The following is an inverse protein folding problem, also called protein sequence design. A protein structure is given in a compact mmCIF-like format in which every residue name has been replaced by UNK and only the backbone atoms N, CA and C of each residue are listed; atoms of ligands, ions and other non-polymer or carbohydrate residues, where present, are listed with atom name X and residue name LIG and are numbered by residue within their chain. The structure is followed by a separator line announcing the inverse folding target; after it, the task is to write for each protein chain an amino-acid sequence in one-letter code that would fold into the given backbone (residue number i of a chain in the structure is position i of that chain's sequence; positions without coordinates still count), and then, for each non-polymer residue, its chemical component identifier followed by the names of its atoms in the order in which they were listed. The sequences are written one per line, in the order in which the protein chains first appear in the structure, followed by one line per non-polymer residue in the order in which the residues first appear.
data_IF_292851260027
#
_entry.id   IF_292851260027
#
_cell.length_a   1.000
_cell.length_b   1.000
_cell.length_c   1.000
_cell.angle_alpha   90.00
_cell.angle_beta   90.00
_cell.angle_gamma   90.00
#
_symmetry.space_group_name_H-M   'P 1'
#
loop_
_entity.id
_entity.type
_entity.pdbx_description
1 polymer ?
#
# COMPACT_ATOMS: atom_id res chain seq x y z
N UNK A 1 10.42 -21.44 -8.35
CA UNK A 1 9.67 -20.68 -8.28
C UNK A 1 8.25 -20.58 -8.24
N UNK A 2 7.41 -19.85 -7.31
CA UNK A 2 5.90 -19.84 -6.72
C UNK A 2 5.29 -19.51 -8.50
N UNK A 3 4.52 -20.54 -8.98
CA UNK A 3 3.29 -20.06 -9.83
C UNK A 3 2.65 -19.28 -9.80
N UNK A 4 2.44 -18.18 -10.53
CA UNK A 4 1.28 -17.26 -10.70
C UNK A 4 0.01 -17.80 -10.09
N UNK A 5 -0.63 -17.45 -8.95
CA UNK A 5 -1.95 -18.06 -8.41
C UNK A 5 -2.76 -17.18 -9.19
N UNK A 6 -3.41 -18.41 -10.10
CA UNK A 6 -4.27 -18.16 -11.01
C UNK A 6 -5.51 -18.30 -10.21
N UNK A 7 -6.27 -17.11 -9.96
CA UNK A 7 -7.66 -16.66 -9.95
C UNK A 7 -8.21 -16.50 -10.72
N UNK A 8 -9.50 -17.11 -10.74
CA UNK A 8 -10.92 -17.24 -11.71
C UNK A 8 -11.02 -15.69 -12.22
N UNK A 9 -12.02 -15.70 -13.28
CA UNK A 9 -12.51 -14.88 -13.77
C UNK A 9 -13.51 -14.21 -13.09
N UNK A 10 -14.23 -14.68 -12.43
CA UNK A 10 -15.30 -13.86 -11.40
C UNK A 10 -15.04 -13.18 -10.46
N UNK A 11 -13.58 -13.93 -10.01
CA UNK A 11 -12.93 -12.59 -8.90
C UNK A 11 -12.04 -11.74 -9.54
N UNK A 12 -11.54 -11.82 -10.59
CA UNK A 12 -10.79 -10.65 -11.34
C UNK A 12 -12.29 -9.54 -11.79
N UNK A 13 -13.06 -9.94 -11.97
CA UNK A 13 -14.61 -9.04 -11.90
C UNK A 13 -14.84 -8.76 -10.83
N UNK A 14 -14.53 -9.25 -9.41
CA UNK A 14 -15.37 -8.59 -8.33
C UNK A 14 -13.75 -7.63 -7.84
N UNK A 15 -12.31 -7.98 -8.22
CA UNK A 15 -11.22 -6.97 -8.09
C UNK A 15 -11.71 -5.49 -8.56
N UNK A 16 -12.43 -5.44 -10.06
CA UNK A 16 -12.30 -4.34 -10.42
C UNK A 16 -13.74 -3.73 -10.25
N UNK A 17 -14.42 -4.55 -9.77
CA UNK A 17 -15.72 -3.94 -8.77
C UNK A 17 -15.32 -2.87 -7.59
N UNK A 18 -14.74 -3.59 -6.58
CA UNK A 18 -13.99 -3.33 -5.69
C UNK A 18 -13.07 -2.01 -5.40
N UNK A 19 -12.45 -2.08 -7.18
CA UNK A 19 -11.25 -0.98 -7.27
C UNK A 19 -11.98 0.32 -7.62
N UNK A 20 -13.45 0.10 -8.63
CA UNK A 20 -14.45 1.29 -8.54
C UNK A 20 -14.82 1.92 -7.94
N UNK A 21 -15.46 0.82 -6.46
CA UNK A 21 -15.78 1.34 -4.93
C UNK A 21 -15.19 2.15 -4.01
N UNK A 22 -13.61 1.30 -4.04
CA UNK A 22 -12.17 2.22 -3.15
C UNK A 22 -12.00 3.42 -3.94
N UNK A 23 -11.93 3.67 -4.94
CA UNK A 23 -11.88 4.96 -6.24
C UNK A 23 -12.84 6.06 -5.52
N UNK A 24 -14.06 5.53 -5.90
CA UNK A 24 -15.35 6.26 -5.25
C UNK A 24 -15.05 7.02 -3.66
N UNK A 25 -15.04 5.97 -2.98
CA UNK A 25 -14.79 6.00 -1.30
C UNK A 25 -13.49 7.18 -1.21
N UNK A 26 -12.33 6.84 -1.37
CA UNK A 26 -11.02 7.44 -1.60
C UNK A 26 -11.26 8.39 -1.64
N UNK A 27 -11.68 8.96 -2.83
CA UNK A 27 -12.05 10.58 -3.23
C UNK A 27 -12.92 11.40 -2.01
N UNK A 28 -14.05 10.61 -1.83
CA UNK A 28 -15.00 11.10 -1.07
C UNK A 28 -14.69 11.15 0.54
N UNK A 29 -13.85 10.87 0.87
CA UNK A 29 -13.55 10.81 2.02
C UNK A 29 -12.09 11.82 2.79
N UNK A 30 -11.47 11.61 1.34
CA UNK A 30 -9.98 12.60 1.46
C UNK A 30 -9.19 11.34 2.29
N UNK A 31 -9.12 10.16 2.15
CA UNK A 31 -8.29 9.46 3.00
C UNK A 31 -7.57 8.18 2.20
N UNK A 32 -6.70 9.04 1.23
CA UNK A 32 -5.76 8.44 0.17
C UNK A 32 -4.49 7.91 1.24
N UNK A 33 -4.02 8.97 1.78
CA UNK A 33 -2.76 9.00 2.69
C UNK A 33 -3.17 7.62 3.84
N UNK A 34 -4.14 7.80 4.83
CA UNK A 34 -4.43 6.50 5.28
C UNK A 34 -4.75 5.42 4.84
N UNK A 35 -4.92 4.77 3.95
CA UNK A 35 -5.29 4.00 2.70
C UNK A 35 -4.15 3.48 2.37
N UNK A 36 -2.90 4.64 1.85
CA UNK A 36 -1.40 3.92 1.94
C UNK A 36 -0.89 3.46 2.78
N UNK A 37 -1.14 3.96 4.18
CA UNK A 37 -0.33 3.75 5.31
C UNK A 37 -1.18 2.28 5.47
N UNK A 38 -2.28 1.86 5.87
CA UNK A 38 -2.88 0.61 5.70
C UNK A 38 -1.85 -0.43 4.90
N UNK A 39 -2.17 -0.29 3.83
CA UNK A 39 -1.29 -1.17 2.69
C UNK A 39 -0.15 -1.37 3.04
N UNK A 40 0.89 -0.65 3.59
CA UNK A 40 2.01 -0.52 3.81
C UNK A 40 2.38 -1.22 5.31
N UNK A 41 1.43 -0.84 6.07
CA UNK A 41 2.00 -1.48 7.55
C UNK A 41 1.42 -3.30 7.56
N UNK A 42 0.26 -3.32 6.80
CA UNK A 42 0.11 -4.63 6.58
C UNK A 42 1.21 -5.74 5.84
N UNK A 43 1.58 -4.97 4.68
CA UNK A 43 3.02 -5.84 4.28
C UNK A 43 4.19 -5.77 4.87
N UNK A 44 4.43 -4.62 5.51
CA UNK A 44 5.65 -3.83 6.08
C UNK A 44 6.44 -4.68 7.60
N UNK A 45 5.19 -5.69 7.79
CA UNK A 45 5.50 -6.94 8.87
C UNK A 45 6.18 -8.30 8.59
N UNK A 46 6.43 -8.43 6.86
CA UNK A 46 7.49 -9.73 6.18
C UNK A 46 8.45 -9.79 7.13
N UNK A 47 8.62 -10.67 7.05
CA UNK A 47 10.03 -11.24 7.12
C UNK A 47 11.00 -12.64 6.38
N UNK A 48 11.29 -12.53 5.04
CA UNK A 48 12.01 -12.98 4.15
C UNK A 48 12.38 -14.39 4.61
N UNK A 49 13.31 -14.26 5.91
CA UNK A 49 13.74 -15.42 6.24
C UNK A 49 12.69 -16.75 6.80
N UNK A 50 11.94 -15.97 7.83
CA UNK A 50 10.84 -16.60 8.47
C UNK A 50 9.74 -17.36 7.29
N UNK A 51 9.59 -16.06 6.44
CA UNK A 51 8.25 -16.10 5.60
C UNK A 51 6.73 -15.86 6.57
N UNK A 52 7.07 -15.21 7.23
CA UNK A 52 6.02 -14.69 8.30
C UNK A 52 5.48 -13.75 7.81
N UNK A 53 4.37 -13.10 8.01
CA UNK A 53 3.59 -11.59 8.05
C UNK A 53 3.30 -11.09 6.58
N UNK A 54 3.96 -10.24 6.55
CA UNK A 54 3.41 -9.79 5.14
C UNK A 54 2.02 -9.40 4.63
N UNK A 55 1.66 -8.75 3.32
CA UNK A 55 0.55 -8.80 3.10
C UNK A 55 -0.90 -9.69 3.03
N UNK A 56 -1.09 -9.78 4.13
CA UNK A 56 -2.26 -10.86 4.57
C UNK A 56 -3.39 -10.79 4.70
N UNK A 57 -3.66 -9.52 4.96
CA UNK A 57 -4.78 -8.92 5.50
C UNK A 57 -4.87 -9.35 7.34
N UNK A 58 -3.68 -9.74 8.36
CA UNK A 58 -3.51 -10.14 9.27
C UNK A 58 -4.00 -8.49 10.37
N UNK A 59 -3.60 -7.58 9.63
CA UNK A 59 -3.86 -6.47 10.32
C UNK A 59 -4.83 -6.10 10.82
N UNK A 60 -6.14 -6.65 10.74
CA UNK A 60 -7.60 -6.66 11.01
C UNK A 60 -8.28 -6.88 12.37
N UNK A 61 -6.87 -8.44 12.63
CA UNK A 61 -6.75 -8.72 14.00
C UNK A 61 -6.61 -7.69 15.07
N UNK A 62 -7.83 -7.54 16.24
CA UNK A 62 -7.62 -7.29 17.18
C UNK A 62 -5.97 -7.39 18.09
N UNK A 63 -5.07 -7.88 17.72
CA UNK A 63 -4.17 -8.06 18.18
C UNK A 63 -3.30 -7.25 17.72
N UNK A 64 -3.10 -7.30 16.33
CA UNK A 64 -2.22 -6.47 15.46
C UNK A 64 -2.63 -5.18 14.89
N UNK A 65 -4.23 -4.64 15.35
CA UNK A 65 -4.40 -3.09 15.07
C UNK A 65 -4.20 -2.84 16.71
N UNK A 66 -4.15 -2.92 17.19
CA UNK A 66 -4.04 -2.68 18.21
C UNK A 66 -2.09 -2.19 18.81
N UNK A 67 -1.60 -2.57 18.09
CA UNK A 67 0.02 -2.93 18.18
C UNK A 67 0.23 -0.82 18.17
N UNK A 68 1.02 -0.36 18.64
CA UNK A 68 1.33 0.78 19.14
C UNK A 68 1.48 1.83 17.83
N UNK A 69 2.36 1.10 16.61
CA UNK A 69 2.99 1.14 15.19
C UNK A 69 1.94 1.31 14.28
N UNK A 70 0.43 0.65 14.96
CA UNK A 70 -0.88 0.72 13.98
C UNK A 70 -1.78 1.67 14.24
N UNK A 71 -1.36 2.56 15.66
CA UNK A 71 -2.41 3.33 16.13
C UNK A 71 -3.09 4.70 14.56
N UNK A 72 -4.65 4.43 14.55
CA UNK A 72 -5.57 5.01 13.82
C UNK A 72 -6.19 4.36 12.58
N UNK A 73 -5.07 3.04 12.22
CA UNK A 73 -5.39 2.14 11.08
C UNK A 73 -6.93 1.49 11.51
N UNK A 74 -7.76 1.48 12.49
CA UNK A 74 -8.93 1.09 12.73
C UNK A 74 -10.00 1.54 11.74
N UNK A 75 -9.95 3.07 11.70
CA UNK A 75 -10.53 3.83 10.86
C UNK A 75 -10.33 3.24 9.68
N UNK A 76 -9.05 3.06 8.85
CA UNK A 76 -8.94 2.79 7.41
C UNK A 76 -9.71 1.08 7.56
N UNK A 77 -9.59 0.45 8.26
CA UNK A 77 -10.19 -0.95 8.55
C UNK A 77 -11.48 -0.80 8.11
N UNK A 78 -12.26 0.35 9.04
CA UNK A 78 -13.77 0.28 9.00
C UNK A 78 -14.40 1.05 7.85
N UNK A 79 -13.32 1.73 7.10
CA UNK A 79 -13.80 1.93 5.42
C UNK A 79 -13.56 0.36 4.87
N UNK A 80 -12.73 0.12 4.78
CA UNK A 80 -12.51 -1.01 4.11
C UNK A 80 -13.77 -2.07 4.12
N UNK A 81 -14.10 -2.16 5.53
CA UNK A 81 -15.63 -3.39 6.06
C UNK A 81 -16.45 -2.24 4.97
N UNK A 82 -16.63 -1.47 5.22
CA UNK A 82 -18.13 -1.06 3.73
C UNK A 82 -17.64 -1.60 1.78
N UNK A 83 -16.82 -1.54 1.99
CA UNK A 83 -16.17 -2.04 0.34
C UNK A 83 -16.44 -3.22 0.78
N UNK A 84 -15.82 -4.10 1.49
CA UNK A 84 -15.67 -5.55 1.68
C UNK A 84 -17.57 -5.93 1.86
N UNK A 85 -17.95 -5.33 2.19
CA UNK A 85 -19.53 -5.97 2.35
C UNK A 85 -19.93 -5.83 1.17
N UNK A 86 -20.00 -4.91 0.67
CA UNK A 86 -20.60 -5.12 -0.94
C UNK A 86 -19.74 -6.11 -1.86
N UNK A 87 -18.57 -6.23 -1.70
CA UNK A 87 -17.53 -7.81 -2.51
C UNK A 87 -16.94 -8.75 -1.83
N UNK A 88 -18.29 -9.53 -0.84
CA UNK A 88 -17.59 -10.34 -0.09
C UNK A 88 -16.53 -11.59 -0.64
N UNK A 89 -16.50 -11.79 -1.77
CA UNK A 89 -15.45 -12.54 -2.55
C UNK A 89 -13.83 -12.14 -2.54
N UNK A 90 -14.22 -11.20 -2.41
CA UNK A 90 -12.61 -10.40 -2.50
C UNK A 90 -11.72 -10.79 -1.15
N UNK A 91 -10.39 -11.51 -1.33
CA UNK A 91 -10.18 -11.39 0.22
C UNK A 91 -9.52 -10.35 0.86
N UNK A 92 -9.59 -9.53 2.18
CA UNK A 92 -9.00 -8.76 3.15
C UNK A 92 -8.19 -8.20 2.53
N UNK A 93 -7.12 -9.42 2.47
CA UNK A 93 -5.20 -9.27 2.04
C UNK A 93 -5.14 -8.08 0.72
N UNK A 94 -6.52 -9.02 -0.03
CA UNK A 94 -6.20 -8.15 -1.83
C UNK A 94 -7.10 -7.03 -1.94
N UNK A 95 -7.70 -6.65 -1.05
CA UNK A 95 -8.74 -5.43 -0.76
C UNK A 95 -7.69 -4.54 0.03
N UNK A 96 -7.35 -4.95 1.00
CA UNK A 96 -6.35 -3.60 1.65
C UNK A 96 -5.38 -3.00 0.97
N UNK A 97 -4.42 -4.35 -0.08
CA UNK A 97 -3.31 -3.79 -0.95
C UNK A 97 -3.70 -3.32 -2.68
N UNK A 98 -5.03 -3.55 -2.30
CA UNK A 98 -5.80 -2.86 -3.69
C UNK A 98 -6.13 -1.34 -3.48
N UNK A 99 -6.28 -1.35 -1.87
CA UNK A 99 -6.46 0.24 -1.64
C UNK A 99 -5.51 1.38 -1.79
N UNK A 100 -4.41 0.88 -1.13
CA UNK A 100 -2.88 1.12 -1.35
C UNK A 100 -2.90 1.49 -2.55
N UNK A 101 -3.29 0.78 -4.07
CA UNK A 101 -2.68 1.11 -5.15
C UNK A 101 -3.48 2.10 -5.50
N UNK A 102 -5.46 1.91 -5.13
CA UNK A 102 -5.93 3.44 -5.61
C UNK A 102 -5.90 4.42 -4.84
N UNK A 103 -5.44 4.74 -3.66
CA UNK A 103 -4.67 5.70 -3.05
C UNK A 103 -3.68 6.62 -3.65
N UNK A 104 -2.61 5.68 -4.62
CA UNK A 104 -1.59 6.38 -4.93
C UNK A 104 -2.21 7.13 -6.27
N UNK A 105 -3.18 5.64 -7.14
CA UNK A 105 -3.72 6.81 -8.55
C UNK A 105 -4.52 7.70 -8.11
N UNK A 106 -4.96 7.52 -7.10
CA UNK A 106 -6.62 8.95 -7.16
C UNK A 106 -5.62 10.23 -6.43
N UNK A 107 -4.80 10.08 -6.19
CA UNK A 107 -3.49 11.40 -5.56
C UNK A 107 -2.91 11.85 -7.00
N UNK A 108 -2.71 11.10 -8.18
CA UNK A 108 -2.47 11.65 -9.47
C UNK A 108 -0.73 11.18 -9.22
N UNK A 109 -0.38 9.88 -8.41
CA UNK A 109 0.65 8.94 -8.43
C UNK A 109 0.38 8.35 -9.30
N UNK A 110 1.76 7.52 -9.84
CA UNK A 110 1.83 6.28 -11.51
C UNK A 110 0.66 4.76 -11.08
N UNK A 111 0.72 4.42 -12.15
CA UNK A 111 -0.43 3.49 -12.36
C UNK A 111 0.47 2.23 -11.81
N UNK A 112 -0.21 1.64 -10.42
CA UNK A 112 0.80 0.25 -9.94
C UNK A 112 0.02 -1.02 -10.78
N UNK A 113 0.44 -2.10 -10.67
CA UNK A 113 0.12 -3.39 -11.21
C UNK A 113 -0.03 -3.77 -10.13
N UNK A 114 -1.77 -4.23 -9.85
CA UNK A 114 -2.14 -5.26 -9.09
C UNK A 114 -2.59 -6.36 -9.55
N UNK A 115 -1.94 -7.23 -8.42
CA UNK A 115 -1.72 -9.08 -8.68
C UNK A 115 -2.68 -9.09 -7.89
N UNK A 116 -3.60 -9.95 -8.04
CA UNK A 116 -5.01 -10.33 -6.78
C UNK A 116 -4.42 -12.14 -6.85
N UNK A 117 -5.35 -12.50 -5.51
CA UNK A 117 -4.63 -13.67 -4.94
C UNK A 117 -4.28 -14.30 -4.14
N UNK A 118 -4.29 -12.84 -2.76
CA UNK A 118 -3.69 -13.05 -1.63
C UNK A 118 -4.67 -13.63 -0.81
N UNK A 119 -4.17 -14.58 0.46
CA UNK A 119 -5.34 -14.67 1.15
C UNK A 119 -4.97 -14.81 2.76
N UNK A 120 -5.98 -14.80 2.81
CA UNK A 120 -6.48 -14.09 4.28
C UNK A 120 -6.08 -14.61 5.59
N UNK A 121 -4.91 -14.19 6.47
CA UNK A 121 -3.94 -14.96 7.62
C UNK A 121 -4.94 -14.47 8.65
N UNK A 122 -5.34 -15.15 10.03
CA UNK A 122 -5.60 -15.16 10.68
C UNK A 122 -4.74 -14.88 11.98
N UNK A 123 -3.52 -15.05 11.72
CA UNK A 123 -2.24 -15.30 12.68
C UNK A 123 -1.63 -13.66 12.60
N UNK A 124 -1.30 -12.60 13.40
CA UNK A 124 -0.78 -11.73 13.85
C UNK A 124 0.77 -11.63 14.03
N UNK A 125 1.89 -11.21 13.43
CA UNK A 125 2.79 -10.92 13.42
C UNK A 125 2.91 -10.61 14.72
N UNK A 126 4.22 -10.78 15.43
CA UNK A 126 4.52 -9.90 16.86
C UNK A 126 4.88 -8.70 16.60
N UNK A 127 4.59 -7.77 17.17
CA UNK A 127 5.01 -6.26 17.48
C UNK A 127 6.40 -6.16 17.29
N UNK A 128 7.09 -4.65 16.36
CA UNK A 128 8.50 -4.21 16.76
C UNK A 128 8.59 -4.63 15.46
N UNK A 129 8.08 -5.37 14.19
CA UNK A 129 8.42 -5.44 12.20
C UNK A 129 8.33 -3.81 11.98
N UNK A 130 7.71 -2.79 12.09
CA UNK A 130 7.65 -1.48 11.38
C UNK A 130 9.33 -0.64 12.24
N UNK A 131 9.09 0.24 11.15
CA UNK A 131 10.45 1.40 11.35
C UNK A 131 10.06 2.13 12.77
N UNK A 132 10.55 2.43 13.23
CA UNK A 132 10.68 3.69 14.66
C UNK A 132 11.11 4.94 13.75
N UNK A 133 10.35 5.49 13.77
CA UNK A 133 10.58 6.93 13.12
C UNK A 133 11.79 8.09 13.89
N UNK A 134 11.86 7.66 15.10
CA UNK A 134 13.11 8.22 15.99
C UNK A 134 14.49 7.60 15.95
N UNK A 135 14.38 6.72 14.70
CA UNK A 135 15.60 5.78 14.85
C UNK A 135 16.59 6.28 13.79
N UNK A 136 17.87 5.73 13.20
CA UNK A 136 18.26 6.60 11.98
C UNK A 136 18.95 5.31 10.83
N UNK A 137 19.51 5.70 9.77
CA UNK A 137 19.78 4.80 8.77
C UNK A 137 19.72 3.55 8.57
N UNK A 138 20.95 2.61 9.88
CA UNK A 138 20.58 1.39 10.26
C UNK A 138 19.85 0.43 10.78
N UNK A 139 18.91 1.10 11.16
CA UNK A 139 17.42 0.37 11.56
C UNK A 139 16.33 0.48 10.35
N UNK A 140 16.51 1.11 9.98
CA UNK A 140 15.41 1.66 8.50
C UNK A 140 16.26 0.07 7.17
N UNK A 141 17.72 -0.10 7.47
CA UNK A 141 17.82 -1.24 6.67
C UNK A 141 18.00 -2.36 7.21
N UNK A 142 17.85 -2.28 8.41
CA UNK A 142 17.86 -3.54 9.11
C UNK A 142 16.30 -4.20 9.03
N UNK A 143 15.25 -3.30 9.22
CA UNK A 143 13.90 -3.23 8.96
C UNK A 143 13.44 -3.57 7.32
N UNK A 144 13.94 -2.82 6.48
CA UNK A 144 13.90 -3.40 5.05
C UNK A 144 14.38 -4.36 4.56
N UNK A 145 15.63 -4.76 4.97
CA UNK A 145 16.51 -5.74 4.08
C UNK A 145 16.02 -6.72 4.93
N UNK A 146 15.15 -6.80 5.99
CA UNK A 146 14.86 -8.17 6.49
C UNK A 146 13.45 -8.53 5.61
N UNK A 147 12.54 -7.40 5.09
CA UNK A 147 11.95 -7.40 4.25
C UNK A 147 12.14 -8.04 2.69
N UNK A 148 13.70 -8.24 2.54
CA UNK A 148 13.87 -8.22 0.99
C UNK A 148 14.33 -7.27 0.31
N UNK A 149 14.62 -5.92 0.81
CA UNK A 149 14.39 -4.82 -0.08
C UNK A 149 15.79 -3.82 -0.20
N UNK A 150 16.13 -3.25 -1.12
CA UNK A 150 17.16 -3.25 -1.22
C UNK A 150 17.33 -1.40 -0.95
N UNK A 151 18.21 -1.04 -0.62
CA UNK A 151 18.43 0.34 -0.31
C UNK A 151 18.01 1.70 -1.49
N UNK A 152 17.71 1.20 -2.85
CA UNK A 152 16.96 1.92 -4.05
C UNK A 152 15.62 1.81 -3.53
N UNK A 153 14.84 1.03 -3.36
CA UNK A 153 13.86 0.43 -2.50
C UNK A 153 13.17 1.13 -1.58
N UNK A 154 14.04 1.14 -0.26
CA UNK A 154 13.96 2.07 0.47
C UNK A 154 13.79 3.81 0.45
N UNK A 155 14.57 4.43 -0.48
CA UNK A 155 14.59 5.53 -1.17
C UNK A 155 13.48 5.70 -1.73
N UNK A 156 12.88 5.00 -2.49
CA UNK A 156 11.49 4.95 -3.20
C UNK A 156 10.54 5.49 -2.70
N UNK A 157 10.37 3.95 -1.19
CA UNK A 157 9.61 3.89 -0.41
C UNK A 157 9.00 4.84 0.26
N UNK A 158 9.94 5.80 1.03
CA UNK A 158 10.27 7.30 1.87
C UNK A 158 9.75 8.15 0.92
N UNK A 159 9.21 8.48 -0.15
CA UNK A 159 8.38 9.27 -0.82
C UNK A 159 6.85 9.28 -1.02
N UNK A 160 6.67 7.63 -0.05
CA UNK A 160 5.18 7.79 -0.26
C UNK A 160 4.57 8.35 0.81
N UNK A 161 6.07 9.03 1.94
CA UNK A 161 5.21 10.42 2.92
C UNK A 161 5.03 11.71 2.18
N UNK A 162 4.74 11.61 1.17
CA UNK A 162 4.15 13.14 0.02
C UNK A 162 3.11 12.72 0.08
N UNK A 163 2.55 11.85 0.44
CA UNK A 163 0.75 11.35 0.66
C UNK A 163 0.33 12.33 1.90
N UNK A 164 1.11 12.27 2.74
CA UNK A 164 0.81 12.66 4.21
C UNK A 164 0.88 14.26 4.42
N UNK A 165 1.51 14.65 3.47
CA UNK A 165 1.62 16.44 3.61
C UNK A 165 0.30 17.38 2.78
N UNK A 166 -0.16 16.75 1.74
CA UNK A 166 -1.33 16.92 1.15
C UNK A 166 -2.58 17.27 2.09
N UNK A 167 -2.63 16.09 3.38
CA UNK A 167 -3.52 16.32 4.34
C UNK A 167 -3.19 17.24 5.34
N UNK A 168 -2.05 17.30 6.07
CA UNK A 168 -1.32 18.32 6.71
C UNK A 168 -1.99 19.61 6.15
N UNK A 169 -1.86 20.27 4.77
CA UNK A 169 -1.97 21.48 4.91
C UNK A 169 -3.51 21.90 5.00
N UNK A 170 -4.52 21.12 5.55
CA UNK A 170 -5.80 21.32 5.75
C UNK A 170 -5.98 21.36 7.09
N UNK A 171 -4.71 21.08 7.78
CA UNK A 171 -5.20 21.26 9.39
C UNK A 171 -3.85 21.56 10.23
N UNK A 172 -3.51 22.29 8.99
CA UNK A 172 -1.99 23.23 10.02
C UNK A 172 -1.18 23.28 10.77
N UNK A 173 -0.99 21.99 11.13
CA UNK A 173 -0.03 21.12 12.18
C UNK A 173 1.36 20.65 10.96
N UNK A 174 2.54 21.40 11.29
CA UNK A 174 3.72 21.47 10.81
C UNK A 174 4.66 20.33 11.56
N UNK A 175 5.09 18.73 11.47
CA UNK A 175 5.60 17.98 11.73
C UNK A 175 6.71 17.49 10.25
N UNK A 176 8.16 18.52 10.45
CA UNK A 176 9.16 17.96 9.08
C UNK A 176 9.37 16.54 9.35
N UNK A 177 9.19 16.24 7.26
CA UNK A 177 10.12 15.11 7.12
C UNK A 177 9.53 15.37 5.35
N UNK A 178 10.55 16.20 4.71
CA UNK A 178 10.40 16.55 3.71
C UNK A 178 11.03 15.47 2.57
N UNK A 179 11.07 14.31 1.82
CA UNK A 179 11.82 13.91 0.77
C UNK A 179 10.73 13.16 -0.33
N UNK A 180 11.18 13.79 -1.30
CA UNK A 180 10.32 13.31 -2.71
C UNK A 180 10.30 12.73 -3.80
N UNK A 181 9.65 11.71 -4.14
CA UNK A 181 9.81 10.81 -5.48
C UNK A 181 8.71 10.06 -5.59
N UNK A 182 8.31 10.15 -7.27
CA UNK A 182 6.56 8.99 -7.33
C UNK A 182 7.02 8.10 -7.18
N UNK A 183 6.39 6.41 -6.69
CA UNK A 183 6.62 5.22 -6.91
C UNK A 183 5.49 4.59 -7.17
N UNK A 184 6.07 3.63 -8.10
CA UNK A 184 5.75 2.24 -8.67
C UNK A 184 5.68 1.29 -7.58
N UNK A 185 4.73 0.87 -6.79
CA UNK A 185 5.33 -0.33 -5.48
C UNK A 185 3.94 -1.49 -6.03
N UNK A 186 4.75 -2.65 -6.43
CA UNK A 186 3.48 -3.86 -6.57
C UNK A 186 3.88 -4.48 -5.30
N UNK A 187 3.13 -4.35 -4.55
CA UNK A 187 3.55 -5.31 -3.12
C UNK A 187 2.52 -6.82 -3.20
N UNK A 188 3.38 -7.36 -3.77
CA UNK A 188 3.01 -9.22 -3.73
C UNK A 188 3.85 -9.95 -2.81
N UNK A 189 2.89 -10.74 -2.34
CA UNK A 189 3.03 -12.05 -1.22
C UNK A 189 4.18 -13.16 -1.96
N UNK A 190 3.63 -13.28 -3.00
CA UNK A 190 5.09 -14.29 -4.29
C UNK A 190 6.08 -13.71 -4.88
N UNK A 191 5.94 -12.10 -4.67
CA UNK A 191 6.96 -11.70 -5.25
C UNK A 191 7.71 -10.34 -4.61
N UNK A 192 7.75 -10.49 -3.46
CA UNK A 192 8.36 -9.31 -2.50
C UNK A 192 10.02 -9.45 -3.22
N UNK A 193 10.38 -10.86 -3.67
CA UNK A 193 11.50 -11.23 -4.32
C UNK A 193 11.72 -10.49 -5.64
N UNK A 194 10.38 -9.76 -6.11
CA UNK A 194 10.84 -9.64 -7.88
C UNK A 194 10.11 -7.89 -7.85
N UNK A 195 10.88 -7.14 -8.11
CA UNK A 195 11.03 -5.60 -9.25
C UNK A 195 9.92 -4.82 -9.08
N UNK A 196 10.44 -3.67 -8.17
CA UNK A 196 9.90 -2.36 -8.49
C UNK A 196 10.61 -1.90 -10.01
N UNK A 197 9.93 -2.43 -11.04
CA UNK A 197 9.73 -1.86 -12.13
C UNK A 197 9.78 -0.21 -12.48
N UNK A 198 10.36 0.85 -12.77
CA UNK A 198 10.78 1.66 -13.13
C UNK A 198 10.45 1.75 -15.36
N UNK A 199 9.26 2.05 -15.54
CA UNK A 199 9.27 2.97 -16.70
C UNK A 199 8.11 4.38 -16.04
N UNK A 200 8.98 5.07 -16.72
CA UNK A 200 8.50 6.59 -16.60
C UNK A 200 7.36 6.56 -18.46
N UNK A 201 6.15 6.63 -17.96
CA UNK A 201 5.64 7.01 -19.60
C UNK A 201 5.43 8.37 -19.52
N UNK A 202 6.56 9.09 -20.04
CA UNK A 202 6.44 10.64 -20.59
C UNK A 202 5.28 10.51 -21.47
N UNK A 203 3.99 10.84 -21.60
CA UNK A 203 2.92 11.40 -21.96
C UNK A 203 3.38 12.65 -22.78
N UNK A 204 4.05 11.95 -23.95
CA UNK A 204 4.04 13.19 -25.16
C UNK A 204 2.85 13.64 -25.38
N UNK A 205 2.64 15.21 -24.23
CA UNK A 205 1.53 15.96 -25.00
C UNK A 205 2.31 16.62 -26.46
N UNK A 206 2.30 16.46 -27.31
CA UNK A 206 2.13 17.21 -28.60
C UNK A 206 1.33 18.20 -28.40
N UNK A 207 1.91 19.49 -28.10
CA UNK A 207 0.77 20.62 -28.63
C UNK A 207 1.04 21.30 -29.72
N UNK A 208 -0.79 21.09 -30.34
CA UNK A 208 -1.03 21.38 -31.36
C UNK A 208 -0.41 23.14 -31.43
N UNK A 209 -0.09 23.85 -31.78
CA UNK A 209 0.20 25.16 -32.09
C UNK A 209 -0.98 25.24 -33.49
N UNK A 210 -1.73 25.76 -33.67
CA UNK A 210 -2.08 26.03 -35.25
C UNK A 210 -2.82 26.93 -34.96
N UNK A 211 -2.75 28.45 -35.16
CA UNK A 211 -3.75 29.42 -36.09
C UNK A 211 -3.34 30.74 -35.03
N UNK A 212 -2.77 31.42 -35.06
CA UNK A 212 -3.55 32.82 -36.52
C UNK A 212 -2.19 33.38 -36.37
#
# INVERSE_FOLDING_TARGET
MALPVVVDSEYLKEVDKARRDLRALIANRNCAPLMLRLAWHDAGTYDAKTKTGGPNGSIRTEEEYSHGSNNGLKKAIDFCEEVKAKHPKITYADLYQLAGVVAVEVTGGPTVDFVPGRKDSKVSPKEGRLPDAKLGVPHLRDIFHRMGLTDRDIVALSGGHTLSFTSAWQYGKRKEFDFCLLLNITIDQGTFERRLCWTAQTSNRQGFIGGS
#
